data_IF_542344675580
#
_entry.id   IF_542344675580
#
_cell.length_a   1.000
_cell.length_b   1.000
_cell.length_c   1.000
_cell.angle_alpha   90.00
_cell.angle_beta   90.00
_cell.angle_gamma   90.00
#
_symmetry.space_group_name_H-M   'P 1'
#
loop_
_entity.id
_entity.type
_entity.pdbx_description
1 polymer ?
2 non-polymer ?
3 water ?
#
# COMPACT_ATOMS: atom_id res chain seq x y z
N UNK A 1 3.89 7.85 -25.34
CA UNK A 1 4.91 6.95 -24.77
C UNK A 1 4.20 6.12 -23.71
N UNK A 2 4.43 4.81 -23.70
CA UNK A 2 3.82 3.95 -22.69
C UNK A 2 4.96 3.35 -21.87
N UNK A 3 4.97 3.60 -20.57
CA UNK A 3 6.13 3.23 -19.77
C UNK A 3 5.71 2.76 -18.39
N UNK A 4 6.60 1.99 -17.77
CA UNK A 4 6.41 1.57 -16.38
C UNK A 4 6.87 2.68 -15.43
N UNK A 5 6.02 3.02 -14.46
CA UNK A 5 6.16 4.11 -13.50
C UNK A 5 6.03 3.56 -12.09
N UNK A 6 6.60 4.27 -11.10
CA UNK A 6 6.41 3.91 -9.69
C UNK A 6 5.41 4.86 -9.05
N UNK A 7 4.32 4.29 -8.52
CA UNK A 7 3.19 5.05 -7.99
C UNK A 7 3.04 4.75 -6.50
N UNK A 8 2.78 5.79 -5.70
CA UNK A 8 2.72 5.63 -4.25
C UNK A 8 1.49 4.84 -3.81
N UNK A 9 1.71 3.81 -3.00
CA UNK A 9 0.61 2.98 -2.47
C UNK A 9 -0.12 3.59 -1.28
N UNK A 10 0.28 4.78 -0.86
CA UNK A 10 -0.39 5.55 0.17
C UNK A 10 -1.25 6.69 -0.37
N UNK A 11 -0.84 7.30 -1.50
CA UNK A 11 -1.58 8.46 -2.01
C UNK A 11 -1.72 8.50 -3.52
N UNK A 12 -1.18 7.53 -4.25
CA UNK A 12 -1.20 7.48 -5.70
C UNK A 12 -0.37 8.59 -6.36
N UNK A 13 0.40 9.39 -5.60
CA UNK A 13 1.29 10.35 -6.24
C UNK A 13 2.52 9.68 -6.80
N UNK A 14 3.29 10.43 -7.58
CA UNK A 14 4.54 9.87 -8.09
C UNK A 14 5.53 9.66 -6.96
N UNK A 15 6.34 8.60 -7.05
CA UNK A 15 7.44 8.38 -6.11
C UNK A 15 8.73 8.86 -6.79
N UNK A 16 9.15 10.07 -6.46
CA UNK A 16 10.32 10.73 -7.03
C UNK A 16 11.20 11.26 -5.90
N UNK A 17 12.51 11.08 -6.02
CA UNK A 17 13.41 11.51 -4.97
C UNK A 17 13.81 10.33 -4.13
N UNK A 18 13.13 10.14 -3.01
CA UNK A 18 13.33 8.97 -2.15
C UNK A 18 12.12 8.06 -2.31
N UNK A 19 12.38 6.78 -2.54
CA UNK A 19 11.39 5.72 -2.71
C UNK A 19 11.46 4.79 -1.50
N UNK A 20 10.35 4.57 -0.82
CA UNK A 20 10.29 3.56 0.25
C UNK A 20 9.64 2.27 -0.24
N UNK A 21 10.34 1.16 -0.08
CA UNK A 21 9.82 -0.12 -0.55
C UNK A 21 9.69 -1.08 0.62
N UNK A 22 8.72 -2.00 0.58
CA UNK A 22 8.65 -3.00 1.63
C UNK A 22 9.89 -3.90 1.58
N UNK A 23 10.42 -4.23 2.75
CA UNK A 23 11.57 -5.12 2.87
C UNK A 23 11.20 -6.58 2.61
N UNK A 24 9.90 -6.89 2.62
CA UNK A 24 9.40 -8.25 2.51
C UNK A 24 8.59 -8.45 1.24
N UNK A 25 7.56 -7.58 1.02
CA UNK A 25 6.62 -7.71 -0.08
C UNK A 25 7.21 -7.11 -1.34
N UNK A 26 7.10 -7.78 -2.46
CA UNK A 26 7.44 -7.14 -3.72
C UNK A 26 6.33 -6.19 -4.15
N UNK A 27 6.74 -5.16 -4.89
CA UNK A 27 5.82 -4.25 -5.59
C UNK A 27 5.07 -3.31 -4.64
N UNK A 28 5.69 -2.95 -3.52
CA UNK A 28 5.12 -2.02 -2.56
C UNK A 28 5.99 -0.78 -2.49
N UNK A 29 5.39 0.38 -2.69
CA UNK A 29 6.16 1.63 -2.75
C UNK A 29 5.42 2.76 -2.05
N UNK A 30 6.15 3.57 -1.28
CA UNK A 30 5.61 4.79 -0.68
C UNK A 30 6.50 5.97 -1.01
N UNK A 31 5.87 7.13 -1.23
CA UNK A 31 6.60 8.38 -1.29
C UNK A 31 7.05 8.78 0.11
N UNK A 32 7.93 9.78 0.18
CA UNK A 32 8.47 10.14 1.49
C UNK A 32 7.42 10.74 2.41
N UNK A 33 6.41 11.44 1.88
CA UNK A 33 5.34 11.96 2.73
C UNK A 33 4.55 10.81 3.35
N UNK A 34 4.13 9.85 2.52
CA UNK A 34 3.34 8.74 3.06
C UNK A 34 4.16 7.83 3.98
N UNK A 35 5.46 7.69 3.75
CA UNK A 35 6.25 6.91 4.70
C UNK A 35 6.14 7.49 6.11
N UNK A 36 6.05 8.82 6.24
CA UNK A 36 5.92 9.39 7.57
C UNK A 36 4.63 9.03 8.26
N UNK A 37 3.62 8.60 7.50
CA UNK A 37 2.38 8.11 8.08
C UNK A 37 2.55 6.77 8.77
N UNK A 38 3.60 6.02 8.45
CA UNK A 38 3.79 4.74 9.08
C UNK A 38 2.96 3.62 8.49
N UNK A 39 2.46 3.79 7.26
CA UNK A 39 1.62 2.81 6.58
C UNK A 39 2.33 1.46 6.45
N UNK A 40 1.54 0.41 6.25
CA UNK A 40 2.06 -0.95 6.10
C UNK A 40 2.81 -1.35 7.36
N UNK A 41 2.25 -0.95 8.50
CA UNK A 41 2.90 -1.19 9.78
C UNK A 41 2.92 -2.68 10.06
N UNK A 42 4.07 -3.15 10.52
CA UNK A 42 4.37 -4.55 10.72
C UNK A 42 5.51 -5.04 9.85
N UNK A 43 5.76 -4.36 8.73
CA UNK A 43 6.89 -4.63 7.84
C UNK A 43 7.75 -3.39 7.76
N UNK A 44 9.06 -3.57 7.89
CA UNK A 44 9.95 -2.44 7.72
C UNK A 44 10.03 -2.03 6.26
N UNK A 45 10.03 -0.72 6.00
CA UNK A 45 10.24 -0.18 4.67
C UNK A 45 11.66 0.36 4.55
N UNK A 46 12.21 0.20 3.35
CA UNK A 46 13.58 0.57 3.01
C UNK A 46 13.62 1.79 2.10
N UNK A 47 14.56 2.72 2.37
CA UNK A 47 14.78 3.92 1.54
C UNK A 47 15.70 3.63 0.36
N UNK A 48 15.24 3.96 -0.85
CA UNK A 48 16.02 3.85 -2.08
C UNK A 48 15.88 5.13 -2.88
N UNK A 49 16.78 5.38 -3.84
CA UNK A 49 16.50 6.42 -4.85
C UNK A 49 15.33 5.96 -5.70
N UNK A 50 14.74 6.90 -6.45
CA UNK A 50 13.65 6.56 -7.35
C UNK A 50 14.17 6.42 -8.76
N UNK A 51 13.46 5.69 -9.64
CA UNK A 51 13.97 5.60 -11.01
C UNK A 51 13.95 6.93 -11.78
N UNK B 1 -2.85 -12.31 24.36
CA UNK B 1 -3.24 -13.21 23.25
C UNK B 1 -2.61 -12.72 21.94
N UNK B 2 -2.18 -13.67 21.10
CA UNK B 2 -1.69 -13.36 19.76
C UNK B 2 -2.88 -13.46 18.82
N UNK B 3 -3.11 -12.41 18.05
CA UNK B 3 -4.33 -12.32 17.25
C UNK B 3 -3.94 -11.87 15.86
N UNK B 4 -4.64 -12.39 14.87
CA UNK B 4 -4.41 -11.98 13.49
C UNK B 4 -5.27 -10.77 13.18
N UNK B 5 -4.64 -9.68 12.74
CA UNK B 5 -5.33 -8.43 12.49
C UNK B 5 -5.16 -8.04 11.03
N UNK B 6 -6.22 -7.49 10.44
CA UNK B 6 -6.19 -6.97 9.08
C UNK B 6 -6.18 -5.45 9.17
N UNK B 7 -5.12 -4.85 8.65
CA UNK B 7 -4.86 -3.42 8.78
C UNK B 7 -4.87 -2.79 7.40
N UNK B 8 -5.56 -1.66 7.27
CA UNK B 8 -5.60 -0.97 5.99
C UNK B 8 -4.25 -0.35 5.66
N UNK B 9 -3.71 -0.71 4.49
CA UNK B 9 -2.46 -0.10 4.05
C UNK B 9 -2.62 1.33 3.58
N UNK B 10 -3.84 1.80 3.38
CA UNK B 10 -4.00 3.18 2.96
C UNK B 10 -4.08 4.18 4.09
N UNK B 11 -4.66 3.77 5.22
CA UNK B 11 -4.87 4.69 6.33
C UNK B 11 -4.40 4.16 7.68
N UNK B 12 -3.83 2.95 7.76
CA UNK B 12 -3.32 2.39 9.00
C UNK B 12 -4.38 2.02 10.03
N UNK B 13 -5.68 2.19 9.73
CA UNK B 13 -6.72 1.75 10.63
C UNK B 13 -7.02 0.29 10.44
N UNK B 14 -7.76 -0.28 11.39
CA UNK B 14 -8.24 -1.66 11.19
C UNK B 14 -9.22 -1.70 10.04
N UNK B 15 -9.19 -2.79 9.29
CA UNK B 15 -10.26 -2.98 8.31
C UNK B 15 -11.48 -3.50 9.05
N UNK B 16 -12.48 -2.64 9.17
CA UNK B 16 -13.78 -2.96 9.73
C UNK B 16 -14.71 -2.69 8.57
N UNK B 17 -15.48 -3.67 8.21
CA UNK B 17 -16.23 -3.56 6.98
C UNK B 17 -15.51 -4.31 5.87
N UNK B 18 -15.96 -4.07 4.64
CA UNK B 18 -15.42 -4.77 3.48
C UNK B 18 -13.90 -4.62 3.40
N UNK B 19 -13.23 -5.74 3.10
CA UNK B 19 -11.77 -5.80 2.99
C UNK B 19 -11.41 -5.92 1.52
N UNK B 20 -10.70 -4.94 0.97
CA UNK B 20 -10.29 -5.02 -0.42
C UNK B 20 -8.87 -5.57 -0.42
N UNK B 21 -8.69 -6.82 -0.87
CA UNK B 21 -7.37 -7.45 -0.78
C UNK B 21 -6.80 -7.59 -2.17
N UNK B 22 -5.55 -7.18 -2.33
CA UNK B 22 -4.93 -7.31 -3.65
C UNK B 22 -4.83 -8.77 -4.06
N UNK B 23 -5.19 -9.04 -5.31
CA UNK B 23 -5.11 -10.36 -5.93
C UNK B 23 -3.73 -10.72 -6.43
N UNK B 24 -2.83 -9.76 -6.55
CA UNK B 24 -1.50 -9.97 -7.12
C UNK B 24 -0.44 -9.93 -6.02
N UNK B 25 -0.48 -8.89 -5.21
CA UNK B 25 0.47 -8.71 -4.12
C UNK B 25 0.17 -9.70 -3.01
N UNK B 26 1.18 -10.08 -2.21
CA UNK B 26 0.92 -11.03 -1.11
C UNK B 26 0.13 -10.48 0.06
N UNK B 27 0.18 -9.18 0.32
CA UNK B 27 -0.15 -8.67 1.64
C UNK B 27 -0.61 -7.22 1.66
N UNK B 28 -1.44 -6.83 0.69
CA UNK B 28 -1.95 -5.46 0.58
C UNK B 28 -3.48 -5.44 0.71
N UNK B 29 -3.98 -4.63 1.66
CA UNK B 29 -5.40 -4.59 1.98
C UNK B 29 -5.84 -3.15 2.14
N UNK B 30 -7.04 -2.82 1.64
CA UNK B 30 -7.63 -1.50 1.82
C UNK B 30 -9.03 -1.57 2.40
N UNK B 31 -9.34 -0.59 3.26
CA UNK B 31 -10.71 -0.33 3.69
C UNK B 31 -11.49 0.31 2.52
N UNK B 32 -12.82 0.45 2.66
CA UNK B 32 -13.58 0.98 1.53
C UNK B 32 -13.28 2.45 1.25
N UNK B 33 -12.96 3.23 2.27
CA UNK B 33 -12.61 4.62 2.04
C UNK B 33 -11.33 4.72 1.22
N UNK B 34 -10.30 3.96 1.60
CA UNK B 34 -9.04 4.06 0.87
C UNK B 34 -9.15 3.43 -0.51
N UNK B 35 -9.91 2.34 -0.64
CA UNK B 35 -10.21 1.78 -1.95
C UNK B 35 -10.87 2.83 -2.83
N UNK B 36 -11.76 3.62 -2.23
CA UNK B 36 -12.46 4.68 -2.94
C UNK B 36 -11.59 5.83 -3.39
N UNK B 37 -10.43 6.01 -2.77
CA UNK B 37 -9.47 7.01 -3.22
C UNK B 37 -8.80 6.63 -4.52
N UNK B 38 -8.94 5.37 -4.92
CA UNK B 38 -8.31 4.84 -6.10
C UNK B 38 -6.90 4.35 -5.92
N UNK B 39 -6.44 4.19 -4.67
CA UNK B 39 -5.09 3.68 -4.45
C UNK B 39 -4.90 2.31 -5.09
N UNK B 40 -3.65 2.02 -5.52
CA UNK B 40 -3.26 0.66 -5.96
C UNK B 40 -4.16 0.18 -7.10
N UNK B 41 -4.45 1.11 -7.99
CA UNK B 41 -5.43 0.93 -9.03
C UNK B 41 -5.05 -0.13 -10.05
N UNK B 42 -3.77 -0.33 -10.30
CA UNK B 42 -3.31 -1.21 -11.35
C UNK B 42 -3.55 -2.68 -11.09
N UNK B 43 -3.87 -3.05 -9.86
CA UNK B 43 -4.14 -4.43 -9.49
C UNK B 43 -5.58 -4.59 -9.04
N UNK B 44 -6.19 -5.72 -9.39
CA UNK B 44 -7.51 -6.03 -8.88
C UNK B 44 -7.43 -6.30 -7.39
N UNK B 45 -8.31 -5.67 -6.63
CA UNK B 45 -8.48 -5.99 -5.22
C UNK B 45 -9.90 -6.51 -5.04
N UNK B 46 -10.04 -7.69 -4.48
CA UNK B 46 -11.38 -8.27 -4.37
C UNK B 46 -12.01 -7.90 -3.04
N UNK B 47 -13.33 -7.72 -3.05
CA UNK B 47 -14.06 -7.38 -1.84
C UNK B 47 -14.26 -8.65 -1.04
N UNK B 48 -13.43 -8.84 -0.04
CA UNK B 48 -13.55 -9.92 0.93
C UNK B 48 -14.53 -9.51 2.02
N UNK B 49 -15.00 -10.48 2.82
CA UNK B 49 -15.82 -10.08 3.97
C UNK B 49 -15.05 -9.24 5.00
X LIG C 1 2.28 9.01 -1.03
X LIG D 1 5.16 -5.87 3.24
X LIG E 1 -8.11 2.83 4.91
X LIG F 1 -1.06 -5.34 -5.62
#
# INVERSE_FOLDING_TARGET
IEEEDVICDGCNGPVVGTRYKCSVCPDYDLCSVCEGKGLHRGHTKLAFPSPFGHLSEGFS
IEEEDVICDGCNGPVVGTRYKCSVCPDYDLCSVCEGKGLHRGHTKLAFPSPFGHLSEGFS
ZN ZN
ZN ZN
ZN ZN
ZN ZN
#
